data_IF_328749933758
#
_entry.id   IF_328749933758
#
_cell.length_a   1.000
_cell.length_b   1.000
_cell.length_c   1.000
_cell.angle_alpha   90.00
_cell.angle_beta   90.00
_cell.angle_gamma   90.00
#
_symmetry.space_group_name_H-M   'P 1'
#
loop_
_entity.id
_entity.type
_entity.pdbx_description
1 polymer ?
#
# COMPACT_ATOMS: atom_id res chain seq x y z
N UNK A 1 11.65 17.47 10.74
CA UNK A 1 12.42 16.21 10.33
C UNK A 1 12.25 15.54 8.92
N UNK A 2 12.37 15.11 8.01
CA UNK A 2 12.73 15.04 6.57
C UNK A 2 12.39 13.47 6.01
N UNK A 3 10.96 13.35 5.46
CA UNK A 3 10.96 12.01 4.94
C UNK A 3 10.78 11.91 3.68
N UNK A 4 11.90 10.66 3.16
CA UNK A 4 11.63 10.52 1.92
C UNK A 4 10.82 9.57 1.57
N UNK A 5 9.68 9.85 0.16
CA UNK A 5 8.40 9.16 0.14
C UNK A 5 8.80 8.01 -1.52
N UNK A 6 8.28 6.98 -0.99
CA UNK A 6 8.10 6.01 -2.31
C UNK A 6 7.46 4.56 -2.36
N UNK A 7 6.72 4.45 -3.50
CA UNK A 7 6.15 3.32 -3.48
C UNK A 7 6.90 2.75 -5.05
N UNK A 8 5.78 1.00 -4.97
CA UNK A 8 5.97 0.25 -6.48
C UNK A 8 7.22 0.58 -7.01
N UNK A 9 8.02 0.52 -6.64
CA UNK A 9 9.31 0.38 -6.95
C UNK A 9 9.34 -0.87 -8.06
N UNK A 10 9.04 -1.86 -7.99
CA UNK A 10 9.03 -3.09 -9.15
C UNK A 10 9.72 -3.22 -9.85
N UNK A 11 11.36 -3.52 -8.89
CA UNK A 11 12.51 -3.85 -9.05
C UNK A 11 12.52 -5.18 -9.51
N UNK A 12 13.11 -5.21 -11.02
CA UNK A 12 13.12 -6.66 -10.95
C UNK A 12 14.49 -6.92 -11.07
N UNK A 13 15.34 -8.28 -10.93
CA UNK A 13 16.46 -8.65 -10.68
C UNK A 13 17.35 -8.61 -12.33
N UNK A 14 16.88 -8.45 -13.49
CA UNK A 14 17.32 -7.78 -14.80
C UNK A 14 17.56 -6.96 -14.38
N UNK A 15 16.91 -5.46 -13.70
CA UNK A 15 17.40 -4.11 -13.62
C UNK A 15 18.47 -3.88 -12.92
N UNK A 16 19.36 -5.03 -12.47
CA UNK A 16 20.46 -4.45 -11.66
C UNK A 16 21.93 -3.96 -12.15
N UNK A 17 21.55 -3.96 -13.81
CA UNK A 17 22.65 -3.28 -14.34
C UNK A 17 22.36 -1.53 -14.64
N UNK A 18 21.06 -1.70 -14.61
CA UNK A 18 20.81 -0.19 -14.94
C UNK A 18 19.75 0.87 -14.40
N UNK A 19 19.39 0.75 -13.42
CA UNK A 19 18.73 1.57 -12.63
C UNK A 19 19.08 1.45 -10.87
N UNK A 20 19.91 2.07 -10.34
CA UNK A 20 20.15 2.40 -8.76
C UNK A 20 19.34 3.46 -8.77
N UNK A 21 18.20 3.66 -8.13
CA UNK A 21 17.46 4.85 -7.53
C UNK A 21 18.12 5.78 -6.89
N UNK A 22 18.48 7.40 -7.07
CA UNK A 22 19.59 7.99 -6.23
C UNK A 22 18.71 8.23 -4.93
N UNK A 23 19.27 7.95 -4.13
CA UNK A 23 18.82 7.54 -2.33
C UNK A 23 19.04 9.31 -1.88
N UNK A 24 17.65 10.22 -1.59
CA UNK A 24 17.64 11.23 -1.57
C UNK A 24 18.27 11.86 0.04
N UNK A 25 18.81 13.20 0.28
CA UNK A 25 18.94 13.23 1.98
C UNK A 25 18.08 13.63 2.60
N UNK A 26 17.65 12.63 3.39
CA UNK A 26 16.31 12.43 4.88
C UNK A 26 16.61 11.88 5.48
N UNK A 27 15.74 12.17 6.58
CA UNK A 27 15.97 11.38 8.04
C UNK A 27 15.21 10.04 7.89
N UNK A 28 14.39 9.45 6.92
CA UNK A 28 13.65 8.34 7.10
C UNK A 28 13.06 8.25 6.11
N UNK A 29 13.05 7.03 5.19
CA UNK A 29 12.22 6.41 4.21
C UNK A 29 11.07 5.93 4.34
N UNK A 30 9.44 6.63 4.10
CA UNK A 30 8.63 5.93 3.86
C UNK A 30 8.20 5.31 2.66
N UNK A 31 8.24 3.87 2.89
CA UNK A 31 7.95 2.81 1.77
C UNK A 31 7.09 2.30 1.64
N UNK A 32 5.61 2.58 0.56
CA UNK A 32 4.40 2.24 0.63
C UNK A 32 4.39 0.49 -0.30
N UNK A 33 5.07 -0.11 0.25
CA UNK A 33 4.89 -1.62 -0.66
C UNK A 33 5.10 -1.58 -2.45
N UNK A 34 5.37 -2.72 -2.84
CA UNK A 34 5.28 -3.35 -4.25
C UNK A 34 6.94 -2.63 -4.25
N UNK A 35 7.99 -3.24 -3.63
CA UNK A 35 9.20 -2.84 -3.73
C UNK A 35 10.10 -4.18 -5.01
N UNK A 36 9.02 -5.38 -4.68
CA UNK A 36 9.42 -6.96 -5.97
C UNK A 36 8.36 -7.52 -5.90
N UNK A 37 8.51 -8.42 -6.79
CA UNK A 37 7.47 -9.67 -6.73
C UNK A 37 7.81 -10.72 -5.60
N UNK A 38 8.10 -10.29 -4.65
CA UNK A 38 8.16 -11.61 -3.51
C UNK A 38 8.53 -10.75 -2.32
N UNK A 39 8.90 -11.31 -0.89
CA UNK A 39 8.57 -10.32 0.25
C UNK A 39 10.39 -11.06 0.20
N UNK A 40 10.87 -11.94 0.01
CA UNK A 40 12.15 -11.85 0.56
C UNK A 40 13.45 -11.14 -0.42
N UNK A 41 12.93 -10.45 -1.82
CA UNK A 41 13.62 -9.27 -2.66
C UNK A 41 13.47 -8.58 -2.47
N UNK A 42 12.32 -7.88 -2.05
CA UNK A 42 11.77 -6.40 -1.42
C UNK A 42 12.78 -6.18 -0.03
N UNK A 43 12.69 -6.89 0.81
CA UNK A 43 13.51 -7.12 2.00
C UNK A 43 14.73 -6.63 1.54
N UNK A 44 15.26 -7.79 1.14
CA UNK A 44 16.65 -7.86 0.38
C UNK A 44 17.22 -6.57 -0.08
N UNK A 45 16.55 -6.09 -1.20
CA UNK A 45 15.99 -4.50 -1.97
C UNK A 45 16.60 -2.99 -0.85
N UNK A 46 15.41 -3.62 0.03
CA UNK A 46 15.78 -2.81 1.45
C UNK A 46 17.23 -2.18 2.17
N UNK A 47 17.09 -3.44 2.68
CA UNK A 47 18.86 -3.58 3.28
C UNK A 47 19.50 -3.23 2.54
N UNK A 48 19.99 -3.54 1.17
CA UNK A 48 20.99 -3.21 0.25
C UNK A 48 21.18 -1.60 -0.17
N UNK A 49 19.87 -1.03 -0.37
CA UNK A 49 20.01 0.52 -1.19
C UNK A 49 19.13 1.29 -0.33
N UNK A 50 18.59 1.14 0.71
CA UNK A 50 17.62 2.24 1.26
C UNK A 50 18.42 2.24 2.55
N UNK A 51 18.21 1.37 3.56
CA UNK A 51 18.29 1.14 5.00
C UNK A 51 20.28 1.47 4.90
N UNK A 52 20.78 1.74 4.06
CA UNK A 52 22.15 1.88 4.58
C UNK A 52 22.36 3.46 5.22
N UNK A 53 21.64 4.46 4.02
CA UNK A 53 21.49 5.87 3.98
C UNK A 53 20.55 6.31 5.34
N UNK A 54 18.93 5.60 5.84
CA UNK A 54 18.51 5.89 6.52
C UNK A 54 17.64 4.73 7.03
N UNK A 55 16.63 5.16 8.78
CA UNK A 55 15.78 4.43 8.60
C UNK A 55 14.75 4.22 8.11
N UNK A 56 13.56 3.08 7.43
CA UNK A 56 12.79 2.70 6.32
C UNK A 56 11.42 2.41 7.79
N UNK A 57 10.22 3.39 7.10
CA UNK A 57 8.56 2.94 7.34
C UNK A 57 8.25 2.35 6.17
N UNK A 58 8.06 0.42 6.59
CA UNK A 58 7.73 -0.22 5.52
C UNK A 58 6.25 -0.41 5.83
N UNK A 59 5.36 -0.49 4.71
CA UNK A 59 4.18 -1.57 4.47
C UNK A 59 4.82 -2.33 3.55
N UNK A 60 3.60 -3.38 3.19
CA UNK A 60 4.13 -4.01 1.73
C UNK A 60 3.02 -4.05 1.34
N UNK A 61 2.98 -3.69 0.02
CA UNK A 61 2.40 -4.22 -1.09
C UNK A 61 1.93 -5.52 -1.62
N UNK A 62 0.75 -5.39 -2.90
CA UNK A 62 0.34 -6.74 -3.11
C UNK A 62 1.05 -7.86 -3.56
N UNK A 63 2.51 -7.24 -4.52
CA UNK A 63 3.44 -8.03 -5.50
C UNK A 63 4.42 -8.57 -4.21
N UNK A 64 4.61 -7.92 -3.19
CA UNK A 64 5.31 -8.21 -2.18
C UNK A 64 4.84 -10.17 -1.46
N UNK A 65 3.81 -9.97 -1.89
CA UNK A 65 2.92 -11.54 -1.60
C UNK A 65 2.89 -12.24 -2.30
N UNK A 66 3.63 -12.18 -3.69
CA UNK A 66 3.31 -12.80 -4.79
C UNK A 66 4.19 -14.29 -4.86
N UNK A 67 4.11 -15.21 -4.82
CA UNK A 67 4.25 -16.13 -4.41
C UNK A 67 3.88 -17.13 -2.68
N UNK A 68 3.05 -16.75 -2.26
CA UNK A 68 3.25 -16.85 -0.86
C UNK A 68 1.90 -16.56 -0.32
N UNK A 69 1.38 -16.99 0.45
CA UNK A 69 -0.04 -16.36 1.28
C UNK A 69 0.34 -14.77 2.22
N UNK A 70 -0.34 -14.38 2.67
CA UNK A 70 -0.05 -13.04 2.81
C UNK A 70 0.46 -13.28 4.17
N UNK A 71 -0.44 -14.37 5.43
CA UNK A 71 0.33 -14.41 6.58
C UNK A 71 1.73 -15.34 6.19
N UNK A 72 2.39 -15.87 6.02
CA UNK A 72 2.95 -16.69 5.54
C UNK A 72 4.96 -15.68 5.03
N UNK A 73 4.12 -14.58 4.38
CA UNK A 73 5.41 -13.76 3.84
C UNK A 73 5.19 -12.69 5.01
N UNK A 74 4.53 -12.14 5.50
CA UNK A 74 4.89 -11.12 6.91
C UNK A 74 5.30 -11.60 8.08
N UNK A 75 5.19 -13.36 8.52
CA UNK A 75 6.37 -13.61 9.30
C UNK A 75 7.36 -13.62 8.65
N UNK A 76 7.73 -14.08 7.55
CA UNK A 76 9.34 -14.59 7.22
C UNK A 76 9.78 -12.69 7.05
N UNK A 77 8.94 -11.36 6.94
CA UNK A 77 9.29 -10.03 6.22
C UNK A 77 9.42 -10.15 8.02
N UNK A 78 9.22 -10.07 9.20
CA UNK A 78 9.62 -9.70 10.47
C UNK A 78 10.75 -10.50 10.81
N UNK A 79 10.91 -11.85 10.47
CA UNK A 79 12.08 -12.48 10.69
C UNK A 79 13.54 -12.10 10.04
N UNK A 80 12.92 -11.56 8.73
CA UNK A 80 14.29 -11.00 7.75
C UNK A 80 14.42 -9.84 7.97
N UNK A 81 14.01 -9.07 8.91
CA UNK A 81 13.93 -7.61 9.59
C UNK A 81 14.46 -7.48 10.88
N UNK A 82 14.61 -8.80 11.37
CA UNK A 82 15.36 -8.36 12.74
C UNK A 82 17.01 -8.16 12.87
N UNK A 83 16.95 -7.27 13.71
CA UNK A 83 18.71 -6.31 14.24
C UNK A 83 18.45 -5.55 12.94
N UNK A 84 17.55 -4.81 12.39
CA UNK A 84 17.76 -4.09 11.01
C UNK A 84 16.92 -2.75 11.37
N UNK A 85 17.20 -1.50 10.95
CA UNK A 85 16.60 0.03 10.73
C UNK A 85 15.35 -0.69 10.11
N UNK A 86 14.75 -1.41 9.61
CA UNK A 86 13.40 -1.23 8.77
C UNK A 86 12.02 -1.67 9.83
N UNK A 87 11.37 -0.72 9.92
CA UNK A 87 10.23 -0.71 10.78
C UNK A 87 8.75 -1.48 10.14
N UNK A 88 8.59 -2.59 9.74
CA UNK A 88 7.48 -3.25 8.97
C UNK A 88 6.26 -2.65 9.25
N UNK A 89 5.21 -2.37 8.99
CA UNK A 89 3.95 -2.06 9.58
C UNK A 89 2.72 -2.76 8.80
N UNK A 90 1.85 -3.90 9.72
CA UNK A 90 0.83 -4.32 8.99
C UNK A 90 0.04 -4.24 10.43
N UNK A 91 -1.16 -3.56 10.02
CA UNK A 91 -2.11 -3.43 11.26
C UNK A 91 -1.21 -2.81 12.79
N UNK A 92 0.11 -2.36 12.49
CA UNK A 92 0.63 -1.98 13.66
C UNK A 92 1.28 -0.66 13.57
N UNK A 93 1.72 0.31 14.81
CA UNK A 93 1.80 1.70 15.17
C UNK A 93 3.50 1.68 15.38
N UNK A 94 4.28 2.76 14.25
CA UNK A 94 5.55 3.03 15.00
C UNK A 94 6.03 4.36 15.48
N UNK A 95 6.61 4.70 16.13
CA UNK A 95 7.15 5.69 16.57
C UNK A 95 8.33 6.24 16.44
N UNK A 96 8.34 7.50 15.68
CA UNK A 96 10.05 7.76 15.23
C UNK A 96 10.03 9.26 15.25
N UNK A 97 11.17 9.38 16.52
CA UNK A 97 11.19 10.62 17.16
C UNK A 97 9.44 11.15 17.32
N UNK A 98 9.26 12.29 17.42
CA UNK A 98 7.50 13.23 17.44
C UNK A 98 6.80 12.37 16.31
N UNK A 99 6.74 11.40 15.65
CA UNK A 99 5.92 11.29 14.46
C UNK A 99 5.45 9.83 14.83
N UNK A 100 4.05 9.71 14.73
CA UNK A 100 3.33 8.18 14.73
C UNK A 100 3.24 8.19 13.58
N UNK A 101 3.75 6.74 13.00
CA UNK A 101 2.91 6.18 12.03
C UNK A 101 2.16 5.00 12.43
N UNK A 102 1.08 4.87 11.54
CA UNK A 102 -0.04 3.44 11.42
C UNK A 102 -0.39 3.50 10.27
N UNK A 103 0.18 1.85 10.09
CA UNK A 103 0.14 1.25 9.00
C UNK A 103 -0.10 -0.07 8.33
N UNK A 104 -0.57 -0.46 7.26
CA UNK A 104 -1.26 -1.78 6.66
C UNK A 104 -1.11 -1.47 5.67
N UNK A 105 -1.01 -2.82 5.04
CA UNK A 105 -1.24 -2.80 3.31
C UNK A 105 -2.76 -2.56 3.03
N UNK A 106 -3.72 -2.15 4.07
CA UNK A 106 -4.85 -1.87 4.00
C UNK A 106 -6.00 -3.36 2.65
N UNK A 107 -5.33 -3.37 2.23
CA UNK A 107 -6.37 -4.00 1.10
C UNK A 107 -7.92 -3.70 0.64
N UNK A 108 -8.51 -3.65 -0.09
CA UNK A 108 -10.06 -3.24 -0.13
C UNK A 108 -11.17 -3.86 -0.08
N UNK A 109 -12.33 -2.81 0.05
CA UNK A 109 -13.38 -3.72 0.71
C UNK A 109 -14.27 -3.82 -0.83
N UNK A 110 -13.53 -3.62 -2.14
CA UNK A 110 -14.13 -3.58 -3.42
C UNK A 110 -15.47 -3.12 -3.63
N UNK A 111 -16.11 -1.93 -3.00
CA UNK A 111 -16.82 -1.01 -3.01
C UNK A 111 -17.49 0.28 -3.22
N UNK A 112 -16.54 0.60 -3.57
CA UNK A 112 -15.79 1.98 -4.34
C UNK A 112 -16.69 2.34 -5.57
N UNK A 113 -16.91 3.37 -5.85
CA UNK A 113 -17.25 3.70 -7.21
C UNK A 113 -16.19 4.27 -7.96
N UNK A 114 -16.57 2.96 -9.67
CA UNK A 114 -15.87 3.32 -10.55
C UNK A 114 -15.95 3.81 -11.86
N UNK A 115 -16.85 4.43 -11.71
CA UNK A 115 -17.35 5.09 -13.14
C UNK A 115 -18.65 6.09 -12.44
N UNK A 116 -19.34 6.04 -13.26
CA UNK A 116 -21.09 6.97 -13.12
C UNK A 116 -22.35 6.12 -11.95
N UNK A 117 -21.68 5.38 -11.15
CA UNK A 117 -22.16 4.11 -10.20
C UNK A 117 -22.22 4.92 -8.78
N UNK A 118 -22.08 6.37 -8.64
CA UNK A 118 -22.46 6.30 -7.05
C UNK A 118 -23.82 6.31 -6.53
N UNK A 119 -24.91 6.43 -7.36
CA UNK A 119 -26.19 6.05 -7.27
C UNK A 119 -26.04 4.16 -6.61
N UNK A 120 -25.38 3.50 -7.12
CA UNK A 120 -25.65 1.80 -6.72
C UNK A 120 -24.74 1.98 -5.52
N UNK A 121 -25.75 1.12 -4.44
CA UNK A 121 -25.19 0.95 -3.24
C UNK A 121 -23.79 -0.17 -3.27
N UNK A 122 -22.65 0.59 -2.24
CA UNK A 122 -21.55 -0.25 -2.02
C UNK A 122 -21.64 -1.78 -2.09
N UNK A 123 -22.95 -2.58 -1.43
CA UNK A 123 -22.87 -4.00 -1.52
C UNK A 123 -23.08 -4.27 -2.89
N UNK A 124 -23.87 -3.73 -3.46
CA UNK A 124 -24.32 -4.41 -4.66
C UNK A 124 -22.89 -3.91 -5.88
N UNK A 125 -22.19 -2.66 -5.41
CA UNK A 125 -20.96 -2.61 -6.00
C UNK A 125 -19.86 -3.97 -6.13
N UNK A 126 -20.02 -4.01 -4.43
CA UNK A 126 -19.09 -4.93 -3.82
C UNK A 126 -19.56 -6.36 -4.48
N UNK A 127 -20.78 -6.76 -4.67
CA UNK A 127 -21.11 -8.28 -5.43
C UNK A 127 -20.66 -8.24 -6.84
N UNK A 128 -20.79 -6.83 -7.85
CA UNK A 128 -20.29 -7.18 -9.39
C UNK A 128 -18.68 -7.41 -9.06
N UNK A 129 -18.32 -6.60 -8.40
CA UNK A 129 -16.56 -6.69 -8.42
C UNK A 129 -15.84 -7.79 -7.69
N UNK A 130 -16.67 -8.87 -6.73
CA UNK A 130 -16.53 -10.10 -6.24
C UNK A 130 -16.83 -11.10 -7.79
N UNK A 131 -17.36 -10.70 -8.30
CA UNK A 131 -17.59 -11.79 -9.81
C UNK A 131 -16.56 -11.27 -10.35
N UNK A 132 -16.11 -10.62 -10.73
CA UNK A 132 -15.26 -9.82 -11.89
C UNK A 132 -13.62 -10.07 -11.70
N UNK A 133 -13.49 -9.04 -10.59
CA UNK A 133 -12.16 -8.54 -10.46
C UNK A 133 -11.41 -10.10 -9.98
N UNK A 134 -11.54 -11.27 -9.44
CA UNK A 134 -11.03 -12.58 -9.50
C UNK A 134 -9.89 -12.86 -10.50
N UNK A 135 -10.42 -12.31 -12.20
CA UNK A 135 -10.34 -12.72 -13.21
C UNK A 135 -9.52 -12.17 -13.68
N UNK A 136 -9.46 -10.68 -13.56
CA UNK A 136 -8.83 -9.97 -14.05
C UNK A 136 -7.74 -9.35 -13.45
N UNK A 137 -7.72 -9.21 -12.03
CA UNK A 137 -6.07 -8.96 -11.02
C UNK A 137 -5.20 -10.06 -10.82
N UNK A 138 -4.16 -10.08 -10.67
CA UNK A 138 -3.13 -11.39 -10.95
C UNK A 138 -2.68 -11.32 -9.50
N UNK A 139 -2.90 -11.12 -7.97
CA UNK A 139 -3.13 -10.80 -6.80
C UNK A 139 -4.13 -13.28 -6.76
N UNK A 140 -4.62 -12.62 -7.69
CA UNK A 140 -5.79 -14.12 -7.44
C UNK A 140 -5.35 -15.06 -7.85
N UNK A 141 -4.12 -14.89 -8.76
CA UNK A 141 -3.66 -15.69 -9.33
C UNK A 141 -2.22 -16.02 -8.81
N UNK A 142 -1.80 -15.23 -8.14
CA UNK A 142 -0.17 -15.47 -7.99
C UNK A 142 -0.10 -15.40 -6.16
N UNK A 143 -1.19 -15.07 -5.36
CA UNK A 143 -1.01 -15.27 -4.00
C UNK A 143 -1.77 -16.58 -3.24
N UNK A 144 -1.47 -17.22 -2.65
CA UNK A 144 -2.09 -18.10 -1.76
C UNK A 144 -3.09 -17.97 -0.66
N UNK A 145 -3.84 -18.05 -0.68
CA UNK A 145 -4.71 -18.46 1.01
C UNK A 145 -4.21 -18.56 2.04
N UNK A 146 -4.23 -17.57 3.00
CA UNK A 146 -3.73 -17.85 4.06
C UNK A 146 -4.24 -18.96 5.47
N UNK A 147 -5.59 -19.18 5.19
CA UNK A 147 -6.20 -19.98 5.95
C UNK A 147 -5.98 -21.64 5.15
N UNK A 148 -6.25 -22.52 6.07
CA UNK A 148 -6.50 -24.08 5.34
C UNK A 148 -7.13 -24.15 4.11
N UNK A 149 -6.42 -24.70 2.79
CA UNK A 149 -6.79 -24.92 1.82
C UNK A 149 -8.42 -26.17 1.99
N UNK A 150 -9.40 -25.73 1.28
CA UNK A 150 -10.48 -26.68 1.73
C UNK A 150 -10.45 -27.47 0.45
N UNK A 151 -10.89 -28.85 0.50
CA UNK A 151 -10.90 -30.15 -0.50
C UNK A 151 -11.68 -29.44 -1.80
N UNK A 152 -10.86 -29.70 -3.12
CA UNK A 152 -11.16 -28.98 -4.55
C UNK A 152 -11.20 -27.75 -4.09
N UNK A 153 -10.38 -26.76 -3.94
CA UNK A 153 -10.30 -25.29 -4.12
C UNK A 153 -8.97 -24.92 -4.40
N UNK A 154 -8.49 -23.75 -5.34
CA UNK A 154 -7.17 -23.74 -5.63
C UNK A 154 -6.46 -23.50 -5.13
N UNK A 155 -6.53 -23.08 -3.91
CA UNK A 155 -5.63 -22.33 -2.40
C UNK A 155 -5.01 -20.74 -3.07
N UNK A 156 -5.68 -20.45 -3.86
CA UNK A 156 -5.90 -19.22 -4.11
C UNK A 156 -6.01 -18.27 -3.25
N UNK A 157 -5.88 -16.65 -2.89
CA UNK A 157 -6.37 -15.54 -2.57
C UNK A 157 -7.92 -15.53 -2.66
N UNK A 158 -8.76 -15.05 -1.76
CA UNK A 158 -10.18 -14.90 -1.71
C UNK A 158 -10.52 -13.44 -1.47
N UNK A 159 -11.64 -13.45 -2.43
CA UNK A 159 -12.11 -11.86 -1.99
C UNK A 159 -12.52 -12.10 -0.73
N UNK A 160 -13.10 -12.86 -0.20
CA UNK A 160 -13.34 -12.70 1.55
C UNK A 160 -12.21 -12.30 2.31
N UNK A 161 -11.22 -12.50 1.94
CA UNK A 161 -10.15 -13.16 2.72
C UNK A 161 -9.40 -11.17 2.29
N UNK A 162 -9.64 -10.91 1.56
CA UNK A 162 -9.13 -9.33 0.94
C UNK A 162 -10.15 -8.33 1.93
N UNK A 163 -11.21 -8.71 1.77
CA UNK A 163 -12.37 -8.03 2.35
C UNK A 163 -12.08 -8.03 4.02
N UNK A 164 -12.04 -9.25 4.56
CA UNK A 164 -11.67 -9.35 6.34
C UNK A 164 -10.48 -8.43 6.30
N UNK A 165 -9.34 -8.71 5.69
CA UNK A 165 -8.31 -7.85 6.07
C UNK A 165 -7.84 -6.40 5.73
N UNK A 166 -9.26 -6.08 4.67
CA UNK A 166 -9.66 -4.13 4.83
C UNK A 166 -10.31 -3.85 5.80
N UNK A 167 -11.36 -4.85 5.97
CA UNK A 167 -12.10 -4.79 7.76
C UNK A 167 -11.40 -4.36 8.91
N UNK A 168 -10.48 -5.48 8.82
CA UNK A 168 -9.49 -5.23 10.49
C UNK A 168 -8.61 -4.04 9.83
N UNK A 169 -7.99 -4.20 9.01
CA UNK A 169 -7.09 -2.62 8.86
C UNK A 169 -7.67 -1.26 9.16
N UNK A 170 -8.67 -1.05 7.94
CA UNK A 170 -9.89 0.39 8.67
C UNK A 170 -10.34 0.44 10.06
N UNK A 171 -10.57 -0.78 10.81
CA UNK A 171 -10.91 -0.54 12.48
C UNK A 171 -9.58 -0.45 13.24
N UNK A 172 -8.46 -1.28 12.44
CA UNK A 172 -7.44 -0.89 13.51
C UNK A 172 -6.64 0.90 12.78
N UNK A 173 -6.52 1.65 11.86
CA UNK A 173 -6.44 2.21 11.56
C UNK A 173 -7.55 3.38 12.92
N UNK A 174 -9.07 3.44 12.60
CA UNK A 174 -9.65 4.56 13.08
C UNK A 174 -9.32 4.52 14.44
N UNK A 175 -9.33 3.42 15.25
CA UNK A 175 -8.96 3.52 16.48
C UNK A 175 -7.65 3.94 16.91
N UNK A 176 -6.23 3.62 16.18
CA UNK A 176 -5.10 4.12 16.33
C UNK A 176 -5.05 5.55 16.09
N UNK A 177 -5.74 6.18 15.04
CA UNK A 177 -6.03 7.67 15.01
C UNK A 177 -6.73 8.64 15.99
N UNK A 178 -7.84 7.17 16.63
CA UNK A 178 -8.56 8.51 17.65
C UNK A 178 -7.62 8.28 18.87
N UNK A 179 -6.37 7.59 19.26
CA UNK A 179 -5.76 7.35 20.95
C UNK A 179 -4.71 9.09 20.02
N UNK A 180 -5.00 9.82 21.43
CA UNK A 180 -4.37 11.27 21.37
C UNK A 180 -2.79 10.59 21.25
N UNK A 181 -2.10 12.03 20.66
CA UNK A 181 -0.68 11.73 20.34
C UNK A 181 -0.21 13.21 20.47
N UNK A 182 0.88 13.35 21.52
CA UNK A 182 1.93 14.74 21.42
C UNK A 182 2.74 14.69 20.25
N UNK A 183 2.30 14.73 18.98
CA UNK A 183 2.55 14.91 17.97
C UNK A 183 1.96 14.68 16.71
N UNK A 184 2.96 14.22 15.42
CA UNK A 184 1.90 14.24 13.97
C UNK A 184 1.93 12.55 14.07
N UNK A 185 0.34 12.68 13.05
CA UNK A 185 0.20 11.05 12.80
C UNK A 185 0.23 11.10 11.39
N UNK A 186 0.95 9.96 11.07
CA UNK A 186 1.03 9.52 9.44
C UNK A 186 0.19 8.45 9.21
N UNK A 187 -0.82 8.51 8.33
CA UNK A 187 -1.24 6.61 7.46
C UNK A 187 -0.41 6.61 6.78
N UNK A 188 0.78 4.97 6.73
CA UNK A 188 1.05 4.94 5.45
C UNK A 188 0.12 3.38 4.84
N UNK A 189 -0.44 3.51 3.38
CA UNK A 189 -1.10 2.39 3.38
C UNK A 189 -0.65 1.63 1.56
N UNK A 190 -0.25 0.64 1.09
CA UNK A 190 0.02 0.35 0.10
C UNK A 190 -0.69 0.98 -1.37
N UNK A 191 -2.63 0.22 -0.47
CA UNK A 191 -3.61 0.48 -1.59
C UNK A 191 -4.53 1.93 -0.83
N UNK A 192 -4.91 2.43 -2.09
CA UNK A 192 -5.07 4.02 -2.28
C UNK A 192 -6.73 3.85 -1.15
N UNK A 193 -6.90 5.09 -0.24
CA UNK A 193 -8.03 5.09 0.78
C UNK A 193 -9.11 5.90 0.43
N UNK A 194 -8.49 6.68 -1.24
CA UNK A 194 -9.58 7.53 -1.69
C UNK A 194 -9.95 7.60 -3.06
N UNK A 195 -11.15 7.58 -3.83
CA UNK A 195 -10.84 8.01 -5.57
C UNK A 195 -10.32 8.64 -6.49
N UNK A 196 -10.17 9.76 -5.60
CA UNK A 196 -9.67 11.23 -6.29
C UNK A 196 -7.90 10.58 -6.48
N UNK A 197 -7.52 9.56 -6.20
CA UNK A 197 -6.04 9.52 -6.30
C UNK A 197 -6.05 8.55 -7.56
N UNK A 198 -7.70 7.68 -8.43
CA UNK A 198 -7.26 7.27 -9.67
C UNK A 198 -6.69 7.85 -10.48
N UNK A 199 -6.93 7.23 -11.89
CA UNK A 199 -6.85 7.83 -13.05
C UNK A 199 -7.81 7.79 -13.84
N UNK A 200 -7.80 8.42 -14.40
CA UNK A 200 -9.60 9.50 -15.18
C UNK A 200 -9.37 8.10 -16.30
N UNK A 201 -8.45 7.66 -17.36
CA UNK A 201 -8.07 6.54 -17.79
C UNK A 201 -8.71 5.33 -18.07
N UNK A 202 -8.54 4.76 -16.18
CA UNK A 202 -9.53 3.66 -15.93
C UNK A 202 -11.14 3.65 -15.66
N UNK A 203 -11.49 5.24 -16.04
CA UNK A 203 -13.05 5.22 -15.50
C UNK A 203 -13.89 4.39 -16.08
N UNK A 204 -14.73 3.47 -15.12
CA UNK A 204 -15.53 2.62 -16.01
C UNK A 204 -14.85 0.96 -15.43
N UNK A 205 -14.14 1.09 -15.27
CA UNK A 205 -13.11 0.00 -15.48
C UNK A 205 -13.21 -0.99 -13.59
N UNK A 206 -14.18 -2.02 -13.62
CA UNK A 206 -14.77 -2.72 -12.69
C UNK A 206 -12.96 -3.14 -11.89
N UNK A 207 -11.90 -3.12 -11.97
CA UNK A 207 -10.87 -3.72 -12.02
C UNK A 207 -10.28 -2.20 -10.48
N UNK A 208 -10.98 -1.27 -10.69
CA UNK A 208 -10.47 -0.01 -9.74
C UNK A 208 -11.30 -0.61 -8.21
N UNK A 209 -11.95 -1.40 -8.69
CA UNK A 209 -12.41 -1.70 -6.86
C UNK A 209 -11.32 -2.39 -6.07
N UNK A 210 -10.79 -3.19 -6.86
CA UNK A 210 -9.42 -3.94 -6.07
C UNK A 210 -8.28 -3.02 -6.05
N UNK A 211 -8.14 -1.60 -6.47
CA UNK A 211 -6.86 -0.54 -5.82
C UNK A 211 -6.99 0.22 -4.85
N UNK A 212 -8.27 0.26 -4.28
CA UNK A 212 -8.19 1.03 -3.42
C UNK A 212 -9.80 0.99 -2.72
N UNK A 213 -9.86 1.80 -1.99
CA UNK A 213 -12.07 2.28 -1.15
C UNK A 213 -11.87 3.67 -0.88
N UNK A 214 -13.40 3.99 -0.54
CA UNK A 214 -13.29 5.21 -0.48
C UNK A 214 -13.28 5.83 1.41
N UNK A 215 -12.14 6.15 1.79
CA UNK A 215 -11.90 6.51 3.24
C UNK A 215 -12.57 7.61 3.97
N UNK A 216 -13.45 8.19 2.65
CA UNK A 216 -13.38 9.65 3.09
C UNK A 216 -13.79 10.18 4.54
N UNK A 217 -15.11 9.07 5.07
CA UNK A 217 -15.50 9.64 6.59
C UNK A 217 -14.89 9.39 7.52
N UNK A 218 -13.63 8.32 7.18
CA UNK A 218 -12.50 8.10 8.32
C UNK A 218 -11.74 9.36 8.24
N UNK A 219 -11.43 9.60 7.06
CA UNK A 219 -10.24 10.75 6.94
C UNK A 219 -10.98 12.31 7.48
N UNK A 220 -12.08 12.38 6.91
CA UNK A 220 -12.78 13.48 7.48
C UNK A 220 -13.31 13.71 8.86
N UNK A 221 -13.65 12.44 9.82
CA UNK A 221 -13.34 12.44 11.33
C UNK A 221 -12.09 12.07 11.89
N UNK A 222 -11.19 11.83 11.63
CA UNK A 222 -9.61 11.14 12.17
C UNK A 222 -8.38 12.18 11.85
N UNK A 223 -8.54 12.84 10.95
CA UNK A 223 -7.76 13.76 10.16
C UNK A 223 -6.26 13.79 10.79
N UNK A 224 -5.56 12.23 9.68
CA UNK A 224 -4.24 12.45 9.72
C UNK A 224 -3.63 13.68 9.13
N UNK A 225 -2.52 13.73 10.09
CA UNK A 225 -1.36 14.88 8.92
C UNK A 225 -1.40 14.44 7.36
N UNK A 226 -0.83 13.75 7.06
CA UNK A 226 -0.52 12.91 6.11
C UNK A 226 -1.16 11.44 5.85
N UNK A 227 -1.48 10.82 4.93
CA UNK A 227 -1.64 9.94 4.47
C UNK A 227 -0.67 9.04 3.20
N UNK A 228 0.27 8.52 3.00
CA UNK A 228 0.38 7.81 2.15
C UNK A 228 0.43 6.65 1.61
N UNK A 229 0.19 6.61 0.02
CA UNK A 229 0.10 5.58 -0.23
C UNK A 229 0.49 5.04 -1.47
N UNK A 230 0.42 3.77 -2.41
CA UNK A 230 1.20 3.71 -3.45
C UNK A 230 -0.32 2.59 -4.55
N UNK A 231 -0.04 1.82 -5.03
CA UNK A 231 -0.59 0.92 -6.16
C UNK A 231 -1.21 1.22 -7.46
N UNK A 232 -1.70 2.42 -7.47
CA UNK A 232 -2.06 3.53 -8.28
C UNK A 232 -1.38 3.69 -9.55
N UNK A 233 0.18 3.57 -9.21
CA UNK A 233 0.99 3.79 -10.46
C UNK A 233 1.24 5.55 -11.25
N UNK A 234 0.34 5.92 -10.26
CA UNK A 234 0.38 7.49 -10.64
C UNK A 234 0.42 8.53 -9.57
N UNK A 235 1.57 9.79 -9.71
CA UNK A 235 1.92 10.13 -8.51
C UNK A 235 0.77 11.40 -8.03
N UNK A 236 0.61 11.30 -6.86
CA UNK A 236 -0.62 11.85 -6.24
C UNK A 236 -0.38 13.06 -5.09
N UNK A 237 -0.65 14.26 -5.28
CA UNK A 237 -0.21 14.95 -3.86
C UNK A 237 -1.43 16.45 -3.66
N UNK A 238 -2.58 15.79 -2.82
CA UNK A 238 -3.56 16.78 -3.10
C UNK A 238 -3.58 16.70 -1.16
N UNK A 239 -5.23 17.45 -0.74
CA UNK A 239 -5.45 17.65 0.36
C UNK A 239 -6.82 16.99 0.43
N UNK A 240 -7.03 16.37 0.86
CA UNK A 240 -8.63 15.94 1.16
C UNK A 240 -9.14 16.14 3.17
N UNK A 241 -9.72 16.75 3.41
CA UNK A 241 -10.64 16.90 4.41
C UNK A 241 -9.57 17.28 5.47
N UNK A 242 -8.37 18.17 5.35
CA UNK A 242 -7.75 18.79 6.25
C UNK A 242 -6.33 17.57 5.97
N UNK A 243 -6.16 16.97 5.75
CA UNK A 243 -5.25 15.34 5.13
C UNK A 243 -4.42 15.43 3.97
N UNK A 244 -3.34 15.70 3.96
CA UNK A 244 -2.34 15.52 2.86
C UNK A 244 -2.33 14.13 2.13
N UNK A 245 -2.84 13.80 0.88
CA UNK A 245 -2.87 12.64 0.48
C UNK A 245 -1.63 12.54 -0.60
N UNK A 246 -0.85 11.53 -0.08
CA UNK A 246 0.72 11.43 -1.25
C UNK A 246 0.33 9.89 -1.80
N UNK A 247 0.79 9.88 -2.98
CA UNK A 247 1.63 8.66 -3.93
C UNK A 247 2.39 9.21 -4.24
N UNK A 248 3.86 8.46 -4.52
CA UNK A 248 5.07 8.52 -5.34
C UNK A 248 5.24 7.04 -6.02
N UNK A 249 5.00 6.70 -6.38
CA UNK A 249 5.01 5.61 -7.11
C UNK A 249 6.16 5.69 -8.34
N UNK A 250 6.71 4.63 -8.46
CA UNK A 250 7.74 4.37 -9.64
C UNK A 250 7.28 3.58 -10.76
N UNK A 251 6.32 2.55 -10.49
CA UNK A 251 5.49 2.05 -11.75
C UNK A 251 6.64 1.03 -12.32
N UNK A 252 5.99 0.44 -13.12
CA UNK A 252 6.72 -0.35 -13.80
C UNK A 252 7.72 0.15 -14.98
N UNK A 253 8.79 -0.78 -15.62
CA UNK A 253 9.43 -0.27 -16.74
C UNK A 253 9.36 0.81 -17.55
N UNK A 254 8.06 0.06 -18.31
CA UNK A 254 6.97 0.72 -19.51
C UNK A 254 6.17 2.23 -19.07
N UNK A 255 5.92 1.88 -17.84
CA UNK A 255 5.24 3.00 -17.25
C UNK A 255 5.81 4.55 -16.83
N UNK A 256 7.27 4.58 -16.43
CA UNK A 256 8.41 5.78 -15.73
C UNK A 256 7.83 6.86 -16.82
N UNK A 257 7.58 7.63 -17.68
CA UNK A 257 6.97 8.17 -18.18
C UNK A 257 5.58 9.35 -17.95
N UNK A 258 4.90 7.93 -17.41
CA UNK A 258 3.39 8.26 -17.17
C UNK A 258 3.59 8.20 -15.95
N UNK A 259 3.97 7.57 -15.00
CA UNK A 259 4.45 7.23 -13.73
C UNK A 259 3.72 8.33 -12.89
N UNK A 260 4.83 9.48 -13.25
CA UNK A 260 5.41 11.05 -12.37
C UNK A 260 5.90 10.59 -11.78
N UNK A 261 6.80 9.74 -11.13
CA UNK A 261 7.06 9.29 -10.23
C UNK A 261 8.58 10.40 -10.13
N UNK A 262 8.68 10.68 -8.56
CA UNK A 262 9.91 11.58 -8.66
C UNK A 262 10.70 11.09 -7.44
N UNK A 263 11.83 10.62 -7.81
CA UNK A 263 13.26 10.17 -7.12
C UNK A 263 13.80 10.93 -5.95
N UNK A 264 13.50 12.39 -5.92
CA UNK A 264 13.98 12.81 -4.73
C UNK A 264 13.09 13.30 -3.78
N UNK A 265 11.78 13.43 -3.79
CA UNK A 265 10.66 13.54 -3.25
C UNK A 265 10.48 13.64 -1.70
N UNK A 266 10.75 14.37 -1.43
CA UNK A 266 10.99 14.51 0.40
C UNK A 266 9.75 15.57 0.90
N UNK A 267 9.62 15.37 1.82
CA UNK A 267 8.37 16.13 2.52
C UNK A 267 9.22 16.60 4.22
N UNK A 268 8.52 17.64 4.73
CA UNK A 268 8.47 17.41 5.99
C UNK A 268 7.58 16.80 6.86
N UNK A 269 8.07 16.42 8.36
CA UNK A 269 7.41 15.63 8.96
C UNK A 269 7.35 16.27 10.53
#
# INVERSE_FOLDING_TARGET
MRAWIISDIHHARMDVLWSNLAVPKADVCICAGDITNSIVDSIAYVRRFIEPHMPVVLTLGNHDYYGSSIDFALERARRLIEGTRIQLLENETGIFHDCRFVGATLWTDFAVSVGDDDHVPPEERRAKAFALVPWQIMDFHCIFRSDPRRPGENGLITVQEILKRHIASRSFIDRELEKPFDGRTFVVTHHAPLIQSFDARFFGHVTNAAFGSDLSDLIARRRPSVWIHGHIHRFRDYMADGTRVICNPRGYGGERETSGFRSGFVIDL
#
